data_IF_526808894783
#
_entry.id   IF_526808894783
#
_cell.length_a   1.000
_cell.length_b   1.000
_cell.length_c   1.000
_cell.angle_alpha   90.00
_cell.angle_beta   90.00
_cell.angle_gamma   90.00
#
_symmetry.space_group_name_H-M   'P 1'
#
loop_
_entity.id
_entity.type
_entity.pdbx_description
1 polymer ?
#
# COMPACT_ATOMS: atom_id res chain seq x y z
N UNK A 1 -41.16 4.17 -8.59
CA UNK A 1 -41.81 3.13 -8.49
C UNK A 1 -41.64 2.13 -9.70
N UNK A 2 -41.55 0.81 -9.42
CA UNK A 2 -41.65 0.46 -10.64
C UNK A 2 -42.84 -0.32 -11.33
N UNK A 3 -42.48 -0.28 -13.30
CA UNK A 3 -43.66 0.11 -13.69
C UNK A 3 -44.48 -1.71 -13.49
N UNK A 4 -46.40 -1.35 -13.98
CA UNK A 4 -46.68 -2.74 -13.88
C UNK A 4 -46.63 -3.70 -14.54
N UNK A 5 -45.41 -3.39 -15.48
CA UNK A 5 -44.87 -4.43 -16.82
C UNK A 5 -44.14 -5.22 -16.38
N UNK A 6 -42.83 -4.61 -14.91
CA UNK A 6 -41.97 -4.95 -14.58
C UNK A 6 -42.78 -6.32 -13.36
N UNK A 7 -43.81 -5.81 -12.85
CA UNK A 7 -44.24 -6.14 -11.42
C UNK A 7 -44.57 -7.64 -12.16
N UNK A 8 -45.78 -7.72 -12.98
CA UNK A 8 -46.40 -8.68 -13.56
C UNK A 8 -45.29 -9.60 -14.57
N UNK A 9 -43.92 -9.30 -14.69
CA UNK A 9 -42.98 -10.35 -15.56
C UNK A 9 -41.86 -10.62 -14.19
N UNK A 10 -42.16 -9.83 -12.94
CA UNK A 10 -41.08 -10.65 -11.87
C UNK A 10 -42.29 -11.91 -11.34
N UNK A 11 -41.18 -13.06 -10.74
CA UNK A 11 -41.66 -14.08 -10.02
C UNK A 11 -41.05 -13.98 -8.46
N UNK A 12 -42.23 -13.87 -7.83
CA UNK A 12 -42.11 -13.74 -6.20
C UNK A 12 -40.99 -14.11 -5.25
N UNK A 13 -41.01 -15.56 -6.03
CA UNK A 13 -39.93 -16.30 -5.45
C UNK A 13 -38.40 -16.71 -6.25
N UNK A 14 -38.16 -15.71 -7.06
CA UNK A 14 -36.78 -16.08 -8.12
C UNK A 14 -36.48 -14.68 -8.28
N UNK A 15 -35.18 -14.42 -8.01
CA UNK A 15 -33.93 -13.65 -8.02
C UNK A 15 -34.59 -12.92 -9.73
N UNK A 16 -34.48 -11.53 -9.49
CA UNK A 16 -34.75 -10.90 -11.00
C UNK A 16 -33.68 -11.02 -12.35
N UNK A 17 -32.45 -11.25 -11.42
CA UNK A 17 -31.41 -11.70 -12.71
C UNK A 17 -31.41 -13.19 -12.92
N UNK A 18 -32.55 -13.76 -11.96
CA UNK A 18 -32.18 -15.13 -12.69
C UNK A 18 -33.55 -15.61 -13.02
N UNK A 19 -34.38 -14.55 -13.52
CA UNK A 19 -35.44 -14.51 -14.46
C UNK A 19 -35.32 -14.27 -15.69
N UNK A 20 -35.22 -15.35 -16.57
CA UNK A 20 -35.02 -15.05 -18.21
C UNK A 20 -35.77 -14.81 -18.54
N UNK A 21 -37.27 -14.89 -18.49
CA UNK A 21 -37.97 -13.66 -19.22
C UNK A 21 -37.74 -12.47 -19.15
N UNK A 22 -37.63 -12.16 -17.93
CA UNK A 22 -37.31 -10.98 -17.45
C UNK A 22 -36.33 -10.11 -18.20
N UNK A 23 -35.36 -10.94 -17.90
CA UNK A 23 -34.11 -10.81 -18.47
C UNK A 23 -34.07 -10.24 -20.27
N UNK A 24 -35.22 -11.29 -21.16
CA UNK A 24 -35.02 -11.24 -22.32
C UNK A 24 -36.28 -9.92 -23.08
N UNK A 25 -37.38 -9.93 -21.76
CA UNK A 25 -37.56 -8.83 -22.05
C UNK A 25 -36.67 -7.20 -22.08
N UNK A 26 -36.03 -7.38 -21.04
CA UNK A 26 -34.81 -5.87 -21.17
C UNK A 26 -33.86 -6.31 -21.61
N UNK A 27 -33.81 -7.22 -23.14
CA UNK A 27 -32.87 -6.68 -24.08
C UNK A 27 -33.43 -5.69 -25.20
N UNK A 28 -35.06 -6.54 -25.27
CA UNK A 28 -35.67 -5.27 -25.93
C UNK A 28 -36.29 -4.16 -25.54
N UNK A 29 -36.68 -3.70 -24.08
CA UNK A 29 -36.93 -2.80 -23.91
C UNK A 29 -36.24 -1.76 -22.70
N UNK A 30 -35.45 -0.61 -23.18
CA UNK A 30 -34.40 -0.15 -22.35
C UNK A 30 -35.19 0.35 -20.50
N UNK A 31 -36.39 0.78 -21.11
CA UNK A 31 -37.01 1.34 -19.58
C UNK A 31 -37.46 0.25 -18.74
N UNK A 32 -37.61 -1.38 -18.92
CA UNK A 32 -37.52 -2.46 -17.86
C UNK A 32 -35.98 -2.61 -17.90
N UNK A 33 -35.36 -2.56 -18.40
CA UNK A 33 -33.78 -2.46 -18.10
C UNK A 33 -33.24 -1.54 -17.03
N UNK A 34 -33.66 -0.24 -16.92
CA UNK A 34 -33.34 0.72 -15.66
C UNK A 34 -34.19 0.43 -14.49
N UNK A 35 -35.37 -0.01 -14.64
CA UNK A 35 -35.84 -0.85 -13.33
C UNK A 35 -35.27 -1.82 -12.89
N UNK A 36 -35.22 -2.71 -13.59
CA UNK A 36 -34.06 -4.00 -12.92
C UNK A 36 -32.66 -3.59 -12.61
N UNK A 37 -32.41 -2.51 -12.91
CA UNK A 37 -31.12 -2.05 -12.26
C UNK A 37 -30.96 -1.47 -11.16
N UNK A 38 -31.92 -0.52 -10.85
CA UNK A 38 -32.76 -0.01 -10.02
C UNK A 38 -33.14 -0.77 -8.62
N UNK A 39 -33.52 -1.27 -8.61
CA UNK A 39 -34.06 -2.64 -8.22
C UNK A 39 -33.38 -3.94 -7.62
N UNK A 40 -32.12 -3.87 -8.37
CA UNK A 40 -31.20 -4.71 -7.78
C UNK A 40 -29.77 -4.32 -7.40
N UNK A 41 -29.74 -3.22 -7.14
CA UNK A 41 -28.66 -2.17 -6.90
C UNK A 41 -27.76 -2.98 -5.80
N UNK A 42 -28.16 -3.45 -4.98
CA UNK A 42 -27.76 -4.48 -3.25
C UNK A 42 -27.07 -5.60 -3.81
N UNK A 43 -27.94 -6.38 -4.59
CA UNK A 43 -27.05 -7.11 -5.15
C UNK A 43 -26.04 -7.01 -5.95
N UNK A 44 -25.86 -5.71 -6.52
CA UNK A 44 -24.47 -5.63 -7.39
C UNK A 44 -23.36 -5.44 -6.55
N UNK A 45 -23.87 -4.64 -5.78
CA UNK A 45 -22.76 -4.12 -4.41
C UNK A 45 -22.65 -5.83 -3.83
N UNK A 46 -23.54 -6.28 -3.28
CA UNK A 46 -22.86 -7.79 -2.66
C UNK A 46 -22.03 -8.66 -3.63
N UNK A 47 -22.12 -8.47 -4.67
CA UNK A 47 -20.75 -8.99 -6.08
C UNK A 47 -19.79 -8.13 -5.89
N UNK A 48 -19.83 -7.44 -5.99
CA UNK A 48 -18.84 -6.10 -5.73
C UNK A 48 -17.84 -6.51 -4.31
N UNK A 49 -18.71 -6.74 -3.28
CA UNK A 49 -18.13 -6.96 -2.02
C UNK A 49 -17.57 -8.10 -1.50
N UNK A 50 -18.18 -9.03 -2.37
CA UNK A 50 -17.45 -10.31 -1.98
C UNK A 50 -16.14 -10.62 -2.78
N UNK A 51 -15.59 -9.69 -3.87
CA UNK A 51 -14.96 -10.17 -4.76
C UNK A 51 -13.92 -9.34 -4.56
N UNK A 52 -14.11 -8.02 -4.25
CA UNK A 52 -13.16 -7.16 -3.66
C UNK A 52 -12.89 -6.51 -2.77
N UNK A 53 -13.94 -7.34 -1.53
CA UNK A 53 -14.02 -6.64 -0.19
C UNK A 53 -14.76 -5.42 -0.16
N UNK A 54 -14.81 -4.70 1.45
CA UNK A 54 -15.82 -3.70 1.79
C UNK A 54 -16.22 -2.54 0.77
N UNK A 55 -17.23 -1.94 0.27
CA UNK A 55 -17.43 -1.17 -0.36
C UNK A 55 -16.80 0.36 -0.15
N UNK A 56 -17.29 0.06 1.47
CA UNK A 56 -16.03 1.36 2.57
C UNK A 56 -14.63 1.45 2.63
N UNK A 57 -14.05 0.38 2.04
CA UNK A 57 -12.63 -0.02 2.04
C UNK A 57 -11.87 0.46 0.42
N UNK A 58 -13.40 0.27 -0.97
CA UNK A 58 -12.75 0.88 -1.62
C UNK A 58 -12.48 1.91 -1.82
N UNK A 59 -13.63 2.89 -1.01
CA UNK A 59 -14.05 4.38 -1.39
C UNK A 59 -12.63 4.70 -0.78
N UNK A 60 -12.40 4.39 0.38
CA UNK A 60 -10.88 5.27 1.14
C UNK A 60 -9.80 5.26 0.46
N UNK A 61 -9.68 3.75 -0.76
CA UNK A 61 -8.24 3.28 -0.81
C UNK A 61 -7.88 4.09 -2.24
N UNK A 62 -9.50 4.21 -2.81
CA UNK A 62 -8.89 4.47 -4.30
C UNK A 62 -10.11 6.02 -4.79
N UNK A 63 -10.07 6.86 -3.75
CA UNK A 63 -11.21 8.06 -3.65
C UNK A 63 -12.26 7.74 -4.51
N UNK A 64 -13.33 6.54 -4.64
CA UNK A 64 -14.14 6.88 -5.54
C UNK A 64 -15.48 6.31 -4.61
N UNK A 65 -16.69 7.09 -5.45
CA UNK A 65 -17.58 7.54 -5.11
C UNK A 65 -18.33 5.99 -4.94
N UNK A 66 -19.51 5.74 -4.52
CA UNK A 66 -20.45 4.82 -4.91
C UNK A 66 -21.23 4.55 -5.30
N UNK A 67 -21.95 5.58 -6.05
CA UNK A 67 -22.39 6.26 -7.09
C UNK A 67 -21.65 5.32 -8.49
N UNK A 68 -20.53 5.92 -8.42
CA UNK A 68 -19.36 5.56 -9.88
C UNK A 68 -19.39 3.82 -10.06
N UNK A 69 -19.13 3.12 -8.82
CA UNK A 69 -18.68 2.07 -8.43
C UNK A 69 -20.19 0.86 -8.93
N UNK A 70 -21.28 1.93 -9.06
CA UNK A 70 -22.55 1.44 -9.18
C UNK A 70 -22.82 1.53 -10.72
N UNK A 71 -22.59 2.81 -11.16
CA UNK A 71 -23.26 2.83 -12.55
C UNK A 71 -21.80 2.03 -13.28
N UNK A 72 -20.70 1.59 -13.23
CA UNK A 72 -19.79 0.82 -13.79
C UNK A 72 -20.36 -0.79 -13.33
N UNK A 73 -21.01 -0.93 -12.31
CA UNK A 73 -21.56 -2.13 -12.42
C UNK A 73 -23.37 -2.09 -13.66
N UNK A 74 -23.64 -1.03 -13.49
CA UNK A 74 -24.56 -1.23 -14.37
C UNK A 74 -24.10 -1.09 -15.95
N UNK A 75 -23.08 -0.76 -16.44
CA UNK A 75 -22.62 -0.89 -17.62
C UNK A 75 -22.42 -2.02 -17.67
N UNK A 76 -21.61 -2.73 -17.08
CA UNK A 76 -21.07 -4.23 -17.32
C UNK A 76 -22.66 -4.76 -17.55
N UNK A 77 -23.83 -4.94 -16.47
CA UNK A 77 -24.68 -5.76 -16.67
C UNK A 77 -25.48 -4.74 -18.46
N UNK A 78 -25.45 -4.06 -18.40
CA UNK A 78 -26.54 -3.62 -19.73
C UNK A 78 -25.81 -4.72 -21.02
N UNK A 79 -24.31 -4.54 -20.78
CA UNK A 79 -23.51 -5.00 -21.88
C UNK A 79 -23.58 -6.92 -22.01
N UNK A 80 -23.39 -6.78 -20.62
CA UNK A 80 -23.89 -8.55 -20.71
C UNK A 80 -25.22 -9.20 -21.30
N UNK A 81 -26.31 -8.07 -20.42
CA UNK A 81 -27.49 -8.55 -21.08
C UNK A 81 -27.39 -8.88 -23.00
N UNK A 82 -26.96 -7.93 -23.33
CA UNK A 82 -27.35 -8.16 -25.04
C UNK A 82 -26.39 -8.40 -25.43
N UNK A 83 -25.01 -9.68 -24.76
CA UNK A 83 -24.32 -10.55 -25.31
C UNK A 83 -25.13 -11.76 -25.34
N UNK A 84 -25.80 -11.85 -24.02
CA UNK A 84 -26.34 -12.86 -23.42
C UNK A 84 -27.14 -13.74 -24.16
N UNK A 85 -26.71 -15.46 -24.67
CA UNK A 85 -27.69 -16.23 -24.94
C UNK A 85 -27.96 -16.85 -24.41
N UNK A 86 -29.52 -16.31 -24.21
CA UNK A 86 -30.64 -17.31 -23.23
C UNK A 86 -30.84 -18.91 -23.72
N UNK A 87 -30.52 -19.35 -25.08
CA UNK A 87 -30.34 -20.91 -25.35
C UNK A 87 -29.14 -21.75 -24.82
N UNK A 88 -28.28 -21.10 -24.32
CA UNK A 88 -26.90 -22.00 -23.97
C UNK A 88 -27.29 -22.93 -21.95
N UNK A 89 -28.65 -22.27 -21.45
CA UNK A 89 -28.54 -23.04 -20.31
C UNK A 89 -28.30 -22.89 -18.90
N UNK A 90 -27.38 -21.80 -19.06
CA UNK A 90 -26.56 -20.88 -17.93
C UNK A 90 -27.07 -20.01 -17.07
N UNK A 91 -26.89 -20.13 -16.19
CA UNK A 91 -27.28 -18.86 -15.22
C UNK A 91 -26.48 -17.93 -15.84
N UNK A 92 -27.55 -16.83 -15.75
CA UNK A 92 -27.27 -14.62 -16.38
C UNK A 92 -26.14 -14.59 -14.66
N UNK A 93 -26.38 -15.12 -13.58
CA UNK A 93 -25.69 -14.20 -12.35
C UNK A 93 -24.01 -15.59 -12.30
N UNK A 94 -23.91 -16.86 -13.40
CA UNK A 94 -22.78 -17.18 -13.63
C UNK A 94 -21.71 -16.27 -14.48
N UNK A 95 -22.98 -15.85 -15.06
CA UNK A 95 -22.20 -14.91 -16.58
C UNK A 95 -21.65 -13.64 -16.49
N UNK A 96 -22.38 -12.85 -15.57
CA UNK A 96 -22.48 -11.49 -15.46
C UNK A 96 -21.27 -10.79 -14.82
N UNK A 97 -20.62 -12.49 -13.65
CA UNK A 97 -19.71 -11.48 -12.41
C UNK A 97 -18.30 -11.03 -13.16
N UNK A 98 -18.15 -11.80 -14.32
CA UNK A 98 -16.62 -11.54 -14.55
C UNK A 98 -16.91 -10.46 -15.54
N UNK A 99 -17.96 -9.86 -16.24
CA UNK A 99 -18.32 -8.55 -16.64
C UNK A 99 -17.93 -7.20 -15.36
N UNK A 100 -19.18 -7.76 -14.47
CA UNK A 100 -19.17 -6.37 -13.21
C UNK A 100 -17.39 -6.47 -12.80
N UNK A 101 -16.95 -7.17 -12.54
CA UNK A 101 -15.62 -7.09 -12.02
C UNK A 101 -14.24 -6.34 -12.95
N UNK A 102 -14.63 -6.87 -14.02
CA UNK A 102 -14.14 -6.55 -15.44
C UNK A 102 -13.85 -4.49 -15.25
N UNK A 103 -15.43 -4.51 -15.58
CA UNK A 103 -15.51 -3.07 -15.20
C UNK A 103 -15.39 -2.66 -13.96
N UNK A 104 -15.28 -2.96 -13.10
CA UNK A 104 -15.36 -2.48 -11.79
C UNK A 104 -13.91 -1.92 -11.58
N UNK A 105 -12.87 -3.08 -11.71
CA UNK A 105 -11.40 -3.09 -12.19
C UNK A 105 -11.11 -1.66 -13.34
N UNK A 106 -11.76 -1.47 -14.18
CA UNK A 106 -11.67 -0.54 -15.43
C UNK A 106 -11.21 0.64 -14.46
N UNK A 107 -12.38 1.11 -13.79
CA UNK A 107 -12.91 1.95 -12.70
C UNK A 107 -11.66 2.57 -11.96
N UNK A 108 -11.06 0.97 -11.38
CA UNK A 108 -10.15 1.43 -9.89
C UNK A 108 -9.05 1.81 -10.39
N UNK A 109 -8.58 1.16 -11.60
CA UNK A 109 -7.12 1.26 -12.40
C UNK A 109 -7.10 2.64 -13.38
N UNK A 110 -7.96 3.22 -13.89
CA UNK A 110 -8.08 4.00 -15.07
C UNK A 110 -8.97 5.36 -14.30
N UNK A 111 -10.12 5.16 -14.20
CA UNK A 111 -10.73 6.15 -13.77
C UNK A 111 -10.63 7.15 -12.45
N UNK A 112 -10.74 5.86 -11.41
CA UNK A 112 -10.26 6.42 -10.33
C UNK A 112 -9.19 7.04 -9.02
N UNK A 113 -8.12 7.93 -10.67
CA UNK A 113 -7.11 8.39 -10.28
C UNK A 113 -7.09 9.44 -11.48
N UNK A 114 -6.91 10.34 -10.61
CA UNK A 114 -6.95 12.47 -11.71
C UNK A 114 -5.50 12.12 -12.78
N UNK A 115 -4.63 11.23 -12.43
CA UNK A 115 -3.23 11.29 -13.51
C UNK A 115 -3.22 9.69 -13.60
N UNK A 116 -3.65 8.98 -14.93
CA UNK A 116 -3.80 7.84 -15.74
C UNK A 116 -2.37 7.81 -15.81
N UNK A 117 -2.37 6.37 -15.17
CA UNK A 117 -0.97 5.32 -14.93
C UNK A 117 -1.04 4.10 -16.55
N UNK A 118 -0.12 3.89 -17.44
CA UNK A 118 -0.08 3.41 -18.08
C UNK A 118 -0.40 1.42 -17.81
N UNK A 119 -0.79 0.79 -18.40
CA UNK A 119 -1.34 -0.67 -17.97
C UNK A 119 0.45 -1.17 -17.52
N UNK A 120 1.41 -0.91 -18.14
CA UNK A 120 2.70 -1.46 -17.52
C UNK A 120 3.10 -0.83 -16.51
N UNK A 121 2.83 0.53 -16.13
CA UNK A 121 3.05 0.54 -14.84
C UNK A 121 2.66 0.58 -13.83
N UNK A 122 1.69 -0.24 -14.33
CA UNK A 122 0.40 -0.53 -12.54
C UNK A 122 1.02 -2.15 -12.76
N UNK A 123 1.07 -2.85 -13.40
CA UNK A 123 2.00 -4.22 -13.39
C UNK A 123 3.34 -3.67 -12.40
N UNK A 124 4.00 -3.43 -13.09
CA UNK A 124 5.10 -2.74 -12.23
C UNK A 124 4.86 -2.86 -10.77
N UNK A 125 3.97 -1.82 -10.63
CA UNK A 125 3.87 -1.16 -9.02
C UNK A 125 3.35 -2.65 -8.68
N UNK A 126 2.40 -3.59 -8.72
CA UNK A 126 1.36 -4.63 -8.56
C UNK A 126 3.26 -5.43 -8.64
N UNK A 127 4.03 -5.77 -9.03
CA UNK A 127 5.34 -6.77 -8.90
C UNK A 127 6.04 -6.45 -8.18
N UNK A 128 6.16 -5.04 -7.80
CA UNK A 128 7.30 -4.60 -6.81
C UNK A 128 6.28 -4.50 -5.14
N UNK A 129 5.56 -4.53 -5.14
CA UNK A 129 4.05 -4.51 -4.01
C UNK A 129 4.21 -6.29 -3.34
N UNK A 130 4.33 -6.90 -4.58
CA UNK A 130 4.57 -8.53 -4.01
C UNK A 130 5.57 -8.76 -3.93
N UNK A 131 6.64 -8.51 -4.40
CA UNK A 131 8.41 -8.29 -3.97
C UNK A 131 8.56 -7.48 -2.59
N UNK A 132 8.06 -6.82 -2.35
CA UNK A 132 8.10 -5.88 -1.22
C UNK A 132 7.37 -6.91 0.34
N UNK A 133 6.44 -7.35 -0.59
CA UNK A 133 5.40 -8.47 0.63
C UNK A 133 6.18 -9.69 0.74
N UNK A 134 6.89 -10.09 -0.18
CA UNK A 134 7.89 -11.53 -0.23
C UNK A 134 8.55 -11.24 0.65
N UNK A 135 9.60 -9.87 0.81
CA UNK A 135 10.73 -9.83 1.52
C UNK A 135 10.74 -9.17 2.81
N UNK A 136 9.17 -8.84 3.19
CA UNK A 136 8.64 -7.86 4.29
C UNK A 136 9.80 -6.72 4.47
N UNK A 137 10.19 -5.96 3.31
CA UNK A 137 11.05 -4.53 3.58
C UNK A 137 10.94 -4.02 2.15
N UNK A 138 11.02 -2.80 1.98
CA UNK A 138 10.96 -2.18 0.67
C UNK A 138 12.45 -2.24 0.14
N UNK A 139 12.81 -3.32 -0.68
CA UNK A 139 14.00 -3.26 -1.37
C UNK A 139 14.46 -1.79 -2.32
N UNK A 140 15.92 -1.71 -2.51
CA UNK A 140 16.84 -0.40 -3.27
C UNK A 140 15.87 -0.41 -5.14
N UNK A 141 15.92 0.26 -5.37
CA UNK A 141 15.72 0.31 -6.74
C UNK A 141 16.94 -0.56 -7.99
N UNK A 142 18.03 -0.64 -7.66
CA UNK A 142 18.41 -1.95 -8.31
C UNK A 142 18.12 -3.32 -7.62
N UNK A 143 17.74 -3.46 -6.66
CA UNK A 143 17.64 -4.62 -6.31
C UNK A 143 16.23 -5.04 -6.68
N UNK A 144 15.06 -4.46 -6.92
CA UNK A 144 14.25 -4.26 -7.58
C UNK A 144 14.45 -4.89 -9.67
N UNK A 145 15.38 -4.11 -10.15
CA UNK A 145 15.86 -3.69 -11.01
C UNK A 145 16.30 -5.58 -11.42
N UNK A 146 16.95 -5.97 -10.72
CA UNK A 146 17.36 -7.52 -10.80
C UNK A 146 16.88 -8.11 -10.69
N UNK A 147 16.06 -8.04 -9.54
CA UNK A 147 14.29 -9.33 -9.39
C UNK A 147 13.26 -9.11 -10.22
N UNK A 148 12.90 -8.18 -11.04
CA UNK A 148 11.97 -8.11 -12.05
C UNK A 148 12.50 -8.03 -13.58
N UNK A 149 13.73 -7.76 -13.99
CA UNK A 149 14.33 -7.58 -15.14
C UNK A 149 14.12 -6.48 -15.84
N UNK A 150 13.82 -5.80 -15.49
CA UNK A 150 13.96 -3.98 -15.99
C UNK A 150 15.04 -2.91 -15.07
N UNK A 151 14.69 -2.43 -16.17
CA UNK A 151 15.95 -1.05 -16.08
C UNK A 151 15.97 -0.25 -14.75
N UNK A 152 16.59 0.19 -14.23
CA UNK A 152 16.55 1.16 -12.63
C UNK A 152 15.98 2.58 -13.07
N UNK A 153 16.11 2.79 -14.17
CA UNK A 153 15.59 4.23 -14.21
C UNK A 153 14.11 3.85 -14.48
N UNK A 154 13.54 3.22 -15.04
CA UNK A 154 12.14 2.87 -15.14
C UNK A 154 11.51 2.13 -13.84
N UNK A 155 12.18 2.34 -12.82
CA UNK A 155 11.08 1.74 -11.35
C UNK A 155 11.54 2.94 -10.77
N UNK A 156 12.13 3.80 -10.67
CA UNK A 156 12.60 5.68 -10.57
C UNK A 156 11.59 6.10 -11.06
N UNK A 157 11.41 6.22 -12.02
CA UNK A 157 10.03 6.83 -12.76
C UNK A 157 9.15 6.55 -12.64
N UNK A 158 8.66 5.43 -12.28
CA UNK A 158 7.35 4.84 -11.99
C UNK A 158 7.25 4.80 -10.47
N UNK A 159 8.33 5.23 -9.69
CA UNK A 159 8.10 5.59 -7.88
C UNK A 159 7.76 6.73 -7.92
N UNK A 160 9.20 7.82 -8.50
CA UNK A 160 8.69 8.94 -8.62
C UNK A 160 7.19 9.52 -8.75
N UNK A 161 6.47 8.92 -10.17
CA UNK A 161 5.01 9.29 -10.27
C UNK A 161 4.33 8.58 -9.38
N UNK A 162 4.36 7.67 -8.71
CA UNK A 162 3.54 6.79 -7.56
C UNK A 162 3.68 8.07 -6.71
N UNK A 163 4.73 8.62 -5.96
CA UNK A 163 4.26 9.27 -4.76
C UNK A 163 4.85 10.82 -5.21
N UNK A 164 4.64 11.27 -6.17
CA UNK A 164 3.64 12.51 -6.59
C UNK A 164 2.44 12.27 -6.81
N UNK A 165 1.68 11.51 -7.36
CA UNK A 165 0.28 11.14 -7.18
C UNK A 165 -0.42 11.11 -5.84
N UNK A 166 0.52 10.25 -5.10
CA UNK A 166 -0.37 9.81 -3.57
C UNK A 166 -0.34 11.75 -2.96
N UNK A 167 0.69 12.27 -3.16
CA UNK A 167 1.01 14.01 -2.45
C UNK A 167 -0.53 14.46 -3.35
N UNK A 168 -0.59 14.44 -4.83
CA UNK A 168 -1.85 15.48 -5.56
C UNK A 168 -2.89 14.77 -4.36
N UNK A 169 -3.28 13.74 -4.27
CA UNK A 169 -4.68 12.76 -3.94
C UNK A 169 -4.85 13.27 -2.29
N UNK A 170 -3.56 13.50 -1.79
CA UNK A 170 -3.54 14.02 -0.52
C UNK A 170 -4.31 15.78 -0.12
N UNK A 171 -3.89 16.14 -1.05
CA UNK A 171 -4.18 18.24 -1.85
C UNK A 171 -5.46 18.53 -2.14
N UNK A 172 -6.28 16.96 -2.78
CA UNK A 172 -7.32 17.53 -3.22
C UNK A 172 -8.97 16.84 -1.80
N UNK A 173 -8.09 16.03 -1.24
CA UNK A 173 -8.87 15.45 0.15
C UNK A 173 -9.19 16.32 0.92
N UNK A 174 -9.03 17.59 0.57
CA UNK A 174 -9.16 18.89 1.69
C UNK A 174 -10.90 18.95 1.39
N UNK A 175 -11.15 17.68 2.40
CA UNK A 175 -12.55 18.24 3.58
C UNK A 175 -12.44 18.47 4.49
N UNK A 176 -12.85 19.31 5.97
CA UNK A 176 -12.32 19.79 7.09
C UNK A 176 -12.76 18.71 7.89
N UNK A 177 -13.11 17.38 7.71
CA UNK A 177 -13.72 16.13 8.58
C UNK A 177 -13.35 15.13 7.82
N UNK A 178 -12.15 14.29 8.28
CA UNK A 178 -12.32 13.20 9.20
C UNK A 178 -10.67 12.41 9.30
N UNK A 179 -10.32 13.12 10.38
CA UNK A 179 -8.86 12.50 11.01
C UNK A 179 -8.92 11.07 11.77
N UNK A 180 -9.34 10.28 10.72
CA UNK A 180 -9.58 9.04 11.29
C UNK A 180 -8.22 8.06 10.70
N UNK A 181 -7.36 8.11 10.20
CA UNK A 181 -6.26 7.76 9.90
C UNK A 181 -4.97 7.75 10.94
N UNK A 182 -4.74 7.40 11.35
CA UNK A 182 -3.34 6.93 12.52
C UNK A 182 -3.09 8.23 13.75
N UNK A 183 -4.29 7.36 15.01
CA UNK A 183 -4.07 8.06 16.44
C UNK A 183 -2.67 6.93 16.88
N UNK A 184 -2.98 5.30 16.64
CA UNK A 184 -1.85 5.17 16.65
C UNK A 184 -0.67 5.26 16.37
N UNK A 185 -0.69 5.95 15.13
CA UNK A 185 0.58 6.17 14.39
C UNK A 185 1.56 7.53 14.50
N UNK A 186 0.43 8.66 15.17
CA UNK A 186 1.09 9.80 15.56
C UNK A 186 1.26 9.68 17.27
N UNK A 187 1.34 8.32 18.38
CA UNK A 187 1.58 8.13 19.28
C UNK A 187 2.99 7.59 19.05
N UNK A 188 2.95 6.74 18.28
CA UNK A 188 4.24 5.75 17.89
C UNK A 188 4.97 6.75 17.22
N UNK A 189 4.90 7.55 16.67
CA UNK A 189 6.09 8.47 15.68
C UNK A 189 6.31 9.27 16.46
N UNK A 190 5.60 9.89 17.88
CA UNK A 190 6.33 10.40 18.62
C UNK A 190 7.14 10.08 20.02
N UNK A 191 6.61 9.03 20.48
CA UNK A 191 7.43 8.39 21.28
C UNK A 191 9.01 7.93 20.29
N UNK A 192 8.88 7.45 18.86
CA UNK A 192 10.22 6.88 17.87
C UNK A 192 11.13 8.42 17.76
N UNK A 193 10.32 9.60 17.39
CA UNK A 193 11.17 10.63 17.27
C UNK A 193 11.73 11.45 18.27
N UNK A 194 10.65 10.97 19.98
CA UNK A 194 11.33 11.42 21.06
C UNK A 194 12.89 10.13 21.47
N UNK A 195 12.88 9.07 20.86
CA UNK A 195 13.85 8.35 21.07
C UNK A 195 15.04 8.60 20.33
N UNK A 196 14.57 8.99 18.58
CA UNK A 196 15.65 9.23 17.73
C UNK A 196 16.18 10.55 18.22
N UNK A 197 15.48 11.56 18.69
CA UNK A 197 16.24 12.85 19.01
C UNK A 197 17.27 12.74 19.85
N UNK A 198 17.00 11.90 21.17
CA UNK A 198 17.65 11.79 22.30
C UNK A 198 19.10 10.64 22.01
N UNK A 199 19.23 10.17 20.57
CA UNK A 199 20.26 9.40 20.23
C UNK A 199 21.42 10.44 19.27
N UNK A 200 20.76 11.24 18.59
CA UNK A 200 21.16 12.19 17.52
C UNK A 200 22.26 13.74 18.20
N UNK A 201 23.24 14.17 17.78
CA UNK A 201 24.34 14.80 18.27
C UNK A 201 23.66 16.27 17.60
N UNK A 202 22.65 16.73 18.50
CA UNK A 202 21.34 18.21 17.73
C UNK A 202 22.50 18.98 18.11
N UNK A 203 22.46 20.16 17.49
CA UNK A 203 23.14 21.65 18.43
C UNK A 203 22.34 22.00 19.09
N UNK A 204 22.58 22.77 19.95
CA UNK A 204 21.77 23.48 21.00
C UNK A 204 20.52 24.05 20.92
N UNK A 205 20.82 24.91 19.58
CA UNK A 205 19.67 25.81 19.14
C UNK A 205 19.11 24.69 18.03
N UNK A 206 19.17 23.59 17.82
CA UNK A 206 18.13 22.36 16.70
C UNK A 206 17.52 21.95 18.04
N UNK A 207 17.88 21.90 18.81
CA UNK A 207 17.20 21.35 20.17
C UNK A 207 16.15 22.32 20.81
N UNK A 208 16.54 23.21 20.67
CA UNK A 208 15.54 24.54 21.10
C UNK A 208 14.45 24.35 19.89
N UNK A 209 14.93 24.66 18.25
CA UNK A 209 13.74 24.74 17.44
C UNK A 209 13.05 23.32 17.26
N UNK A 210 13.36 22.09 17.95
CA UNK A 210 12.44 21.00 17.59
C UNK A 210 11.71 20.60 19.23
N UNK A 211 11.66 21.23 19.89
CA UNK A 211 10.76 21.22 21.13
C UNK A 211 10.09 22.67 21.15
N UNK A 212 10.16 23.42 20.78
CA UNK A 212 9.08 24.63 20.18
C UNK A 212 8.35 24.25 19.15
N UNK A 213 8.64 23.04 18.11
CA UNK A 213 7.69 22.20 17.07
C UNK A 213 7.30 21.27 17.76
N UNK A 214 7.43 21.03 18.95
CA UNK A 214 6.96 20.02 19.52
C UNK A 214 5.90 20.35 20.72
N UNK A 215 6.04 21.51 20.87
CA UNK A 215 5.20 22.51 21.83
C UNK A 215 3.92 23.03 20.51
N UNK A 216 4.28 22.68 19.53
CA UNK A 216 3.14 23.22 18.89
C UNK A 216 3.40 25.20 17.79
N UNK A 217 4.60 25.50 18.31
CA UNK A 217 4.53 26.37 17.26
C UNK A 217 5.02 26.54 15.98
N UNK A 218 4.50 27.61 15.31
CA UNK A 218 4.42 28.10 13.98
C UNK A 218 6.11 28.51 13.42
N UNK A 219 6.29 27.91 12.81
CA UNK A 219 7.71 28.54 12.01
C UNK A 219 8.24 30.32 12.31
N UNK A 220 7.17 31.08 11.95
CA UNK A 220 7.40 32.54 12.56
C UNK A 220 7.23 32.72 13.72
N UNK A 221 6.54 32.34 14.26
CA UNK A 221 6.85 32.52 15.62
C UNK A 221 7.33 32.01 16.93
N UNK A 222 8.56 30.53 16.12
CA UNK A 222 9.59 30.02 17.05
C UNK A 222 10.57 31.36 16.59
N UNK A 223 10.45 31.77 15.18
CA UNK A 223 11.41 32.77 15.13
C UNK A 223 11.67 33.77 15.43
N UNK A 224 10.53 34.35 15.95
CA UNK A 224 9.85 35.70 17.13
C UNK A 224 10.63 35.25 18.58
N UNK A 225 10.36 34.06 18.91
CA UNK A 225 10.66 33.10 20.14
C UNK A 225 12.09 33.63 20.48
N UNK A 226 12.83 32.79 19.76
CA UNK A 226 14.07 32.88 19.11
C UNK A 226 15.23 33.94 18.70
N UNK A 227 14.40 35.11 18.56
CA UNK A 227 15.03 36.57 17.98
C UNK A 227 16.18 36.40 16.79
N UNK A 228 15.54 35.29 15.78
CA UNK A 228 15.99 34.91 14.65
C UNK A 228 15.16 35.33 13.26
N UNK A 229 15.48 35.36 12.09
CA UNK A 229 15.31 35.36 10.89
C UNK A 229 14.60 34.07 11.27
N UNK A 230 12.91 33.81 10.11
CA UNK A 230 12.23 32.91 9.79
C UNK A 230 13.11 31.87 9.18
N UNK A 231 14.15 32.27 7.99
CA UNK A 231 14.70 31.19 7.15
C UNK A 231 15.84 30.79 8.17
N UNK A 232 16.24 31.45 9.03
CA UNK A 232 17.35 30.53 9.85
C UNK A 232 16.66 29.64 10.46
N UNK A 233 15.54 29.58 11.05
CA UNK A 233 14.31 28.58 11.40
C UNK A 233 14.41 27.05 10.57
N UNK A 234 14.12 27.67 9.55
CA UNK A 234 13.85 26.92 8.06
C UNK A 234 15.11 26.14 7.87
N UNK A 235 16.21 26.79 7.94
CA UNK A 235 18.01 25.94 7.51
C UNK A 235 18.27 25.26 8.40
N UNK A 236 17.53 25.50 9.99
CA UNK A 236 18.10 24.56 11.20
C UNK A 236 16.71 23.80 11.01
N UNK A 237 15.76 23.50 10.72
CA UNK A 237 15.15 22.47 10.61
C UNK A 237 15.20 21.46 9.37
N UNK A 238 15.99 22.25 8.24
CA UNK A 238 16.50 21.27 6.71
C UNK A 238 17.73 20.46 7.72
N UNK A 239 18.89 21.34 7.95
CA UNK A 239 19.72 20.30 8.76
C UNK A 239 19.68 19.72 9.54
N UNK A 240 18.64 19.81 10.59
CA UNK A 240 18.10 18.33 11.42
C UNK A 240 17.43 17.04 10.60
N UNK A 241 16.86 17.41 9.86
CA UNK A 241 15.98 16.59 8.63
C UNK A 241 17.32 15.28 8.12
N UNK A 242 18.60 16.46 7.61
CA UNK A 242 19.19 15.85 7.03
C UNK A 242 20.26 14.93 7.80
N UNK A 243 20.42 15.70 9.34
CA UNK A 243 20.94 14.58 10.13
C UNK A 243 20.34 13.32 10.68
N UNK A 244 18.80 13.30 10.56
CA UNK A 244 18.08 12.61 10.56
C UNK A 244 17.78 11.35 9.59
N UNK A 245 17.82 11.97 8.42
CA UNK A 245 17.99 10.93 6.75
C UNK A 245 19.02 10.36 7.11
N UNK A 246 20.51 11.14 7.48
CA UNK A 246 21.65 10.32 7.44
C UNK A 246 21.59 9.21 8.84
N UNK A 247 20.88 9.53 9.42
CA UNK A 247 21.25 8.47 10.96
C UNK A 247 19.67 7.30 9.84
N UNK A 248 18.62 7.10 9.66
CA UNK A 248 17.98 6.62 8.62
C UNK A 248 18.44 6.01 7.55
N UNK A 249 19.37 6.12 6.84
CA UNK A 249 20.35 5.20 6.27
C UNK A 249 21.16 4.05 7.21
N UNK A 250 21.34 4.61 8.01
CA UNK A 250 22.52 3.87 9.11
C UNK A 250 22.08 2.46 9.92
N UNK A 251 20.59 2.83 10.08
CA UNK A 251 19.49 2.38 11.01
C UNK A 251 18.35 1.54 10.27
N UNK A 252 18.56 1.52 8.75
CA UNK A 252 16.84 0.55 9.10
C UNK A 252 16.80 -0.33 9.50
N UNK A 253 16.71 -1.03 11.48
CA UNK A 253 16.68 -1.72 11.64
C UNK A 253 15.58 -2.92 10.36
N UNK A 254 16.06 -3.72 10.71
CA UNK A 254 15.48 -5.38 9.51
C UNK A 254 14.58 -5.70 10.48
N UNK A 255 13.34 -6.61 9.83
CA UNK A 255 12.29 -7.13 10.31
C UNK A 255 13.13 -8.42 11.10
N UNK A 256 14.51 -9.02 10.75
CA UNK A 256 15.39 -10.26 11.32
C UNK A 256 16.43 -9.29 12.48
N UNK A 257 16.24 -8.06 12.74
CA UNK A 257 17.66 -7.32 13.21
C UNK A 257 17.49 -8.32 14.32
N UNK A 258 17.17 -9.13 15.26
CA UNK A 258 17.95 -9.70 16.86
C UNK A 258 18.12 -11.16 15.90
N UNK A 259 18.12 -11.91 14.72
CA UNK A 259 18.33 -12.92 14.09
C UNK A 259 19.96 -12.61 13.97
N UNK A 260 19.79 -11.47 13.24
CA UNK A 260 20.97 -10.94 12.38
C UNK A 260 21.83 -10.32 13.48
N UNK A 261 22.12 -10.00 14.46
CA UNK A 261 22.28 -9.96 15.69
C UNK A 261 22.94 -10.99 16.10
N UNK A 262 22.35 -12.28 16.96
CA UNK A 262 22.80 -13.26 17.35
C UNK A 262 23.84 -14.03 16.35
N UNK A 263 23.12 -14.15 15.14
CA UNK A 263 24.09 -14.43 14.00
C UNK A 263 25.72 -14.21 13.98
N UNK A 264 25.36 -13.21 13.80
CA UNK A 264 26.65 -12.18 13.76
C UNK A 264 27.72 -12.30 14.99
N UNK A 265 26.81 -11.96 16.12
CA UNK A 265 27.33 -12.39 17.44
C UNK A 265 28.51 -13.90 17.47
N UNK A 266 27.79 -14.88 17.05
CA UNK A 266 28.64 -16.42 17.01
C UNK A 266 29.31 -16.69 15.94
N UNK A 267 28.83 -15.62 14.52
CA UNK A 267 29.99 -15.90 13.49
C UNK A 267 31.41 -15.11 13.84
N UNK A 268 31.31 -14.18 14.82
CA UNK A 268 32.37 -13.87 15.72
C UNK A 268 33.43 -13.99 16.59
N UNK A 269 32.47 -15.06 17.47
CA UNK A 269 32.89 -15.92 18.23
C UNK A 269 33.27 -17.05 18.00
N UNK A 270 33.38 -17.52 16.67
CA UNK A 270 33.78 -19.05 16.21
C UNK A 270 34.28 -18.60 15.25
N UNK A 271 35.13 -17.32 14.78
CA UNK A 271 35.59 -16.81 13.12
C UNK A 271 35.45 -17.28 11.98
N UNK A 272 34.48 -18.04 11.56
CA UNK A 272 33.72 -18.56 10.36
C UNK A 272 32.45 -18.48 10.01
N UNK A 273 32.29 -18.46 8.87
CA UNK A 273 31.74 -18.08 7.78
C UNK A 273 30.02 -19.71 8.28
N UNK A 274 29.04 -19.50 8.82
CA UNK A 274 28.24 -20.47 8.52
C UNK A 274 27.63 -20.82 7.68
N UNK A 275 27.38 -21.75 7.19
CA UNK A 275 26.62 -22.42 6.25
C UNK A 275 24.71 -22.60 6.73
N UNK A 276 23.83 -22.48 5.42
CA UNK A 276 22.51 -22.34 6.25
C UNK A 276 21.85 -23.61 7.21
N UNK A 277 22.19 -24.60 7.07
CA UNK A 277 21.91 -26.01 7.58
C UNK A 277 22.32 -25.34 9.36
N UNK A 278 23.64 -24.97 8.98
CA UNK A 278 24.28 -24.84 10.55
C UNK A 278 23.58 -23.45 11.19
N UNK A 279 22.90 -22.46 10.52
CA UNK A 279 22.52 -21.15 10.67
C UNK A 279 20.43 -21.52 10.89
N UNK A 280 20.23 -22.58 10.53
CA UNK A 280 18.73 -23.30 11.18
C UNK A 280 19.23 -23.72 12.40
N UNK A 281 20.53 -24.83 12.63
CA UNK A 281 20.29 -25.21 13.66
C UNK A 281 21.28 -24.03 15.02
N UNK A 282 21.16 -23.29 14.62
CA UNK A 282 21.50 -22.10 16.11
C UNK A 282 19.99 -21.67 16.28
N UNK A 283 19.38 -21.29 15.32
CA UNK A 283 18.11 -20.97 15.48
C UNK A 283 16.80 -21.44 16.21
N UNK A 284 17.32 -23.04 15.56
CA UNK A 284 16.17 -24.14 16.53
C UNK A 284 16.83 -23.92 17.81
N UNK A 285 18.04 -23.69 18.26
CA UNK A 285 18.84 -23.75 19.66
C UNK A 285 18.39 -23.15 20.49
N UNK A 286 18.20 -21.14 19.98
CA UNK A 286 17.93 -19.85 20.55
C UNK A 286 16.48 -20.22 20.22
N UNK A 287 15.50 -20.96 20.23
CA UNK A 287 14.48 -20.89 20.32
C UNK A 287 13.07 -20.16 19.41
N UNK A 288 13.69 -19.99 17.87
CA UNK A 288 12.95 -19.61 16.87
C UNK A 288 12.43 -20.91 15.77
N UNK A 289 11.19 -20.56 15.25
CA UNK A 289 10.20 -21.67 14.99
C UNK A 289 11.00 -21.58 13.91
N UNK A 290 11.69 -22.66 13.31
CA UNK A 290 12.27 -23.02 11.85
C UNK A 290 11.53 -22.80 10.87
N UNK A 291 9.65 -23.22 10.90
CA UNK A 291 8.93 -23.49 10.05
C UNK A 291 8.47 -21.98 9.41
N UNK A 292 8.79 -21.00 9.87
CA UNK A 292 8.42 -19.33 9.29
C UNK A 292 9.77 -18.76 8.72
N UNK A 293 10.63 -19.61 8.37
CA UNK A 293 11.33 -19.36 7.68
C UNK A 293 11.89 -20.05 6.09
N UNK A 294 11.48 -18.80 4.78
CA UNK A 294 11.74 -19.44 3.88
C UNK A 294 13.38 -19.73 4.04
N UNK A 295 14.18 -20.97 2.87
CA UNK A 295 15.39 -20.60 2.29
C UNK A 295 16.00 -19.28 1.63
N UNK A 296 14.94 -18.19 1.23
CA UNK A 296 15.90 -17.06 0.67
C UNK A 296 15.69 -16.26 2.00
N UNK A 297 14.89 -16.23 2.93
CA UNK A 297 14.98 -15.68 4.47
C UNK A 297 15.96 -15.92 4.99
N UNK A 298 16.33 -17.19 5.05
CA UNK A 298 17.99 -17.49 5.76
C UNK A 298 18.93 -16.95 5.35
N UNK A 299 18.74 -17.02 3.48
CA UNK A 299 20.13 -16.72 3.23
C UNK A 299 20.03 -15.20 2.92
N UNK A 300 18.85 -14.13 3.29
CA UNK A 300 19.64 -12.78 3.29
C UNK A 300 19.59 -12.48 4.64
N UNK A 301 19.39 -13.42 5.97
CA UNK A 301 19.68 -12.90 7.06
C UNK A 301 21.43 -13.03 7.23
N UNK A 302 22.09 -14.63 6.55
CA UNK A 302 23.21 -15.09 6.50
C UNK A 302 24.04 -13.63 5.80
N UNK A 303 23.68 -13.12 4.63
CA UNK A 303 24.33 -11.83 4.00
C UNK A 303 24.42 -10.99 4.56
N UNK A 304 23.18 -10.46 5.57
CA UNK A 304 23.37 -9.26 6.59
C UNK A 304 24.25 -9.25 7.51
N UNK A 305 24.03 -10.47 8.20
CA UNK A 305 25.09 -10.88 9.05
C UNK A 305 26.51 -10.72 8.76
N UNK A 306 27.05 -11.23 7.51
CA UNK A 306 28.56 -11.06 7.02
C UNK A 306 28.48 -9.90 6.59
N UNK A 307 27.50 -8.54 6.26
CA UNK A 307 27.77 -7.12 6.05
C UNK A 307 28.27 -6.53 7.48
N UNK A 308 27.53 -6.88 8.45
CA UNK A 308 27.62 -6.49 10.22
C UNK A 308 29.54 -6.72 10.00
N UNK A 309 29.84 -7.55 9.89
CA UNK A 309 30.92 -8.44 10.07
C UNK A 309 32.15 -7.31 9.75
N UNK A 310 31.72 -7.16 8.39
CA UNK A 310 32.78 -6.39 7.52
C UNK A 310 32.35 -4.93 8.06
N UNK A 311 31.78 -4.01 8.31
CA UNK A 311 31.32 -2.76 8.85
C UNK A 311 32.32 -2.82 10.13
N UNK A 312 32.48 -3.85 11.11
CA UNK A 312 33.22 -3.75 12.10
C UNK A 312 34.36 -4.21 12.36
N UNK A 313 35.29 -4.64 11.08
CA UNK A 313 36.51 -4.59 10.83
C UNK A 313 37.03 -3.40 10.32
N UNK A 314 36.26 -2.84 9.60
CA UNK A 314 36.53 -1.22 9.46
C UNK A 314 36.76 -0.50 10.31
N UNK A 315 35.89 -0.40 11.33
CA UNK A 315 35.88 0.39 11.95
C UNK A 315 36.97 0.23 13.28
N UNK A 316 37.53 -0.86 13.29
CA UNK A 316 38.78 -1.43 13.83
C UNK A 316 40.45 -0.88 13.80
N UNK A 317 40.16 -0.71 12.29
CA UNK A 317 41.64 -0.02 11.16
C UNK A 317 41.62 1.36 11.02
N UNK A 318 40.61 2.01 11.68
CA UNK A 318 40.93 3.46 11.84
C UNK A 318 41.09 3.76 13.64
N UNK A 319 41.29 2.88 14.54
CA UNK A 319 41.79 3.52 15.84
C UNK A 319 43.19 3.04 15.59
N UNK A 320 44.09 3.04 14.61
CA UNK A 320 45.39 2.77 14.69
C UNK A 320 45.98 3.37 13.66
N UNK A 321 45.52 4.63 13.46
CA UNK A 321 47.09 6.17 12.94
C UNK A 321 47.05 7.49 14.09
#
# INVERSE_FOLDING_TARGET
>A
MPSQRYIDLRKDNLPDLHNNVLLKACQEDPDLLSELLYENKEFLFSIIAHYKGSIESLKNKFNVDEEELLQHAYIAVITAIRDFDFNKGIKFTTYIYRPIIWEVNQLLYNDSRLVRLSRSAVDLLKQMEKVENELGYFPKAEELAKLLDVTVERIENVLRFASELTSLNSLESFEPEDYSIGYESKVMDKIYVENLLKNSDLSEFETQVINLIMDGNNNSQIAKKLNVYPMTVNRALNRIKNKLDNNFESKRLSKYESEIGLIAEEMIELNCIMNIEQLKDLLDVCGYNISKYSSRVLYYIRQQAISRLDQNLSECNDCSQ
#
